data_IF_844319619761
#
_entry.id   IF_844319619761
#
_cell.length_a   1.000
_cell.length_b   1.000
_cell.length_c   1.000
_cell.angle_alpha   90.00
_cell.angle_beta   90.00
_cell.angle_gamma   90.00
#
_symmetry.space_group_name_H-M   'P 1'
#
loop_
_entity.id
_entity.type
_entity.pdbx_description
1 polymer ?
#
# COMPACT_ATOMS: atom_id res chain seq x y z
N UNK A 1 -10.79 24.03 -3.03
CA UNK A 1 -10.29 24.47 -3.68
C UNK A 1 -9.01 24.51 -3.59
N UNK A 2 -8.20 24.50 -2.26
CA UNK A 2 -7.13 24.99 -2.36
C UNK A 2 -6.15 23.22 -2.55
N UNK A 3 -6.39 22.53 -2.91
CA UNK A 3 -5.71 21.00 -2.86
C UNK A 3 -5.73 20.38 -4.64
N UNK A 4 -6.06 21.02 -5.27
CA UNK A 4 -5.53 21.34 -6.65
C UNK A 4 -4.60 21.87 -7.12
N UNK A 5 -3.62 21.26 -7.81
CA UNK A 5 -2.30 21.81 -8.36
C UNK A 5 -2.65 22.00 -9.88
N UNK A 6 -2.06 23.22 -10.70
CA UNK A 6 -2.61 23.89 -11.50
C UNK A 6 -2.79 22.60 -13.07
N UNK A 7 -2.42 21.25 -13.11
CA UNK A 7 -1.99 20.22 -14.01
C UNK A 7 -3.63 19.66 -13.50
N UNK A 8 -4.50 20.16 -12.67
CA UNK A 8 -5.36 19.07 -12.36
C UNK A 8 -5.51 17.85 -12.32
N UNK A 9 -4.32 17.15 -12.18
CA UNK A 9 -3.85 15.58 -11.79
C UNK A 9 -3.97 15.50 -10.54
N UNK A 10 -3.43 16.05 -9.26
CA UNK A 10 -2.72 15.65 -8.23
C UNK A 10 -3.82 16.57 -7.23
N UNK A 11 -4.31 15.91 -6.06
CA UNK A 11 -5.51 16.49 -5.12
C UNK A 11 -4.70 16.49 -4.11
N UNK A 12 -4.22 17.35 -2.98
CA UNK A 12 -3.24 16.98 -1.82
C UNK A 12 -4.92 17.63 -0.95
N UNK A 13 -4.93 16.44 -0.01
CA UNK A 13 -5.92 16.97 1.53
C UNK A 13 -5.79 16.11 2.15
N UNK A 14 -4.30 16.07 2.55
CA UNK A 14 -3.98 15.50 4.08
C UNK A 14 -3.83 16.49 5.01
N UNK A 15 -4.50 15.82 6.01
CA UNK A 15 -4.43 16.66 7.69
C UNK A 15 -5.62 17.75 7.46
N UNK A 16 -6.95 17.32 6.84
CA UNK A 16 -8.01 17.98 6.57
C UNK A 16 -9.06 17.54 7.39
N UNK A 17 -8.97 16.64 8.01
CA UNK A 17 -10.18 15.71 8.95
C UNK A 17 -11.36 15.76 8.35
N UNK A 18 -10.99 15.57 7.11
CA UNK A 18 -12.67 15.24 6.02
C UNK A 18 -13.45 13.92 6.76
N UNK A 19 -14.70 14.44 6.95
CA UNK A 19 -15.72 13.46 7.40
C UNK A 19 -15.94 12.27 6.03
N UNK A 20 -16.65 11.35 6.53
CA UNK A 20 -17.34 10.10 4.97
C UNK A 20 -18.35 10.88 3.95
N UNK A 21 -19.26 11.80 4.51
CA UNK A 21 -20.09 12.50 3.17
C UNK A 21 -19.09 13.57 2.75
N UNK A 22 -18.37 13.89 3.50
CA UNK A 22 -17.11 15.04 2.10
C UNK A 22 -16.62 13.55 1.05
N UNK A 23 -16.10 12.74 1.69
CA UNK A 23 -15.38 11.45 0.62
C UNK A 23 -16.19 11.67 -0.12
N UNK A 24 -17.51 11.06 -0.15
CA UNK A 24 -18.82 10.75 -0.77
C UNK A 24 -18.72 11.61 -1.83
N UNK A 25 -18.85 13.12 -1.50
CA UNK A 25 -19.12 14.48 -2.16
C UNK A 25 -18.11 14.37 -3.38
N UNK A 26 -16.47 14.00 -2.64
CA UNK A 26 -14.94 13.82 -3.87
C UNK A 26 -15.72 12.89 -4.36
N UNK A 27 -15.74 11.21 -3.83
CA UNK A 27 -15.77 10.62 -5.13
C UNK A 27 -16.50 10.53 -5.95
N UNK A 28 -17.70 11.11 -5.66
CA UNK A 28 -19.08 11.61 -6.90
C UNK A 28 -19.23 12.77 -7.56
N UNK A 29 -17.77 13.73 -7.65
CA UNK A 29 -17.65 14.97 -8.30
C UNK A 29 -17.00 14.55 -9.78
N UNK A 30 -17.64 14.34 -10.84
CA UNK A 30 -16.49 14.97 -12.16
C UNK A 30 -15.34 15.35 -12.29
N UNK A 31 -15.06 15.92 -11.27
CA UNK A 31 -13.72 17.39 -11.34
C UNK A 31 -12.94 16.19 -11.17
N UNK A 32 -12.91 15.10 -10.02
CA UNK A 32 -12.14 14.48 -10.02
C UNK A 32 -11.68 13.48 -10.84
N UNK A 33 -11.98 12.84 -12.19
CA UNK A 33 -11.77 12.29 -13.23
C UNK A 33 -10.59 12.31 -13.93
N UNK A 34 -9.52 13.46 -14.05
CA UNK A 34 -8.50 14.02 -14.30
C UNK A 34 -7.35 13.45 -13.12
N UNK A 35 -8.20 12.78 -11.87
CA UNK A 35 -7.08 13.28 -10.55
C UNK A 35 -6.05 11.57 -10.97
N UNK A 36 -4.56 11.69 -10.54
CA UNK A 36 -3.99 10.66 -10.92
C UNK A 36 -3.06 10.31 -9.57
N UNK A 37 -3.19 11.56 -8.44
CA UNK A 37 -2.66 11.24 -7.35
C UNK A 37 -3.70 11.96 -6.42
N UNK A 38 -4.12 10.78 -5.28
CA UNK A 38 -4.86 12.03 -4.39
C UNK A 38 -4.10 11.16 -2.91
N UNK A 39 -4.01 12.54 -2.58
CA UNK A 39 -3.69 12.12 -1.12
C UNK A 39 -4.66 12.77 -0.25
N UNK A 40 -5.13 12.05 0.94
CA UNK A 40 -5.93 11.87 1.85
C UNK A 40 -4.95 11.13 3.23
N UNK A 41 -4.18 10.95 3.34
CA UNK A 41 -3.37 10.89 4.74
C UNK A 41 -3.82 11.87 6.15
N UNK A 42 -3.76 11.01 7.15
CA UNK A 42 -3.98 11.96 8.12
C UNK A 42 -5.34 12.90 8.20
N UNK A 43 -6.74 11.65 8.03
CA UNK A 43 -7.81 12.24 7.89
C UNK A 43 -8.42 11.67 9.05
N UNK A 44 -8.23 10.39 9.02
CA UNK A 44 -9.17 9.59 10.35
C UNK A 44 -10.19 9.02 9.51
N UNK A 45 -9.96 8.40 8.70
CA UNK A 45 -10.87 7.70 7.44
C UNK A 45 -11.02 6.52 7.87
N UNK A 46 -12.04 6.08 7.66
CA UNK A 46 -12.09 4.04 8.15
C UNK A 46 -12.20 3.35 7.12
N UNK A 47 -13.46 2.40 7.16
CA UNK A 47 -13.56 1.37 5.99
C UNK A 47 -14.58 2.09 4.77
N UNK A 48 -15.34 2.75 5.48
CA UNK A 48 -16.42 2.83 4.79
C UNK A 48 -16.04 4.23 3.59
N UNK A 49 -15.04 5.25 4.22
CA UNK A 49 -14.17 5.57 3.46
C UNK A 49 -13.58 4.99 2.00
N UNK A 50 -12.86 4.30 2.45
CA UNK A 50 -12.18 3.08 1.78
C UNK A 50 -12.96 2.54 0.92
N UNK A 51 -13.58 1.73 1.22
CA UNK A 51 -15.31 1.99 0.16
C UNK A 51 -15.74 2.63 -0.90
N UNK A 52 -15.86 3.75 -0.01
CA UNK A 52 -16.24 4.61 -1.33
C UNK A 52 -15.37 5.31 -2.20
N UNK A 53 -14.42 4.95 -2.09
CA UNK A 53 -13.26 5.71 -2.84
C UNK A 53 -13.14 4.36 -3.67
N UNK A 54 -13.08 3.40 -3.42
CA UNK A 54 -12.49 2.01 -4.02
C UNK A 54 -13.83 1.48 -5.35
N UNK A 55 -15.13 2.17 -5.25
CA UNK A 55 -16.10 1.69 -5.69
C UNK A 55 -16.31 3.09 -6.72
N UNK A 56 -15.51 4.25 -6.40
CA UNK A 56 -15.95 5.40 -7.00
C UNK A 56 -15.44 5.39 -8.97
N UNK A 57 -16.85 5.82 -9.44
CA UNK A 57 -16.42 5.89 -10.97
C UNK A 57 -16.52 6.51 -11.42
N UNK A 58 -15.78 8.13 -10.65
CA UNK A 58 -15.25 8.98 -11.26
C UNK A 58 -13.25 9.03 -10.78
N UNK A 59 -13.14 8.16 -9.75
CA UNK A 59 -11.74 8.28 -9.71
C UNK A 59 -10.70 7.25 -10.22
N UNK A 60 -11.56 6.79 -11.91
CA UNK A 60 -10.80 5.39 -12.87
C UNK A 60 -9.05 5.95 -13.02
N UNK A 61 -8.80 7.44 -13.44
CA UNK A 61 -7.29 7.19 -13.80
C UNK A 61 -6.30 7.35 -12.52
N UNK A 62 -7.06 7.01 -11.51
CA UNK A 62 -6.12 7.18 -9.95
C UNK A 62 -4.86 6.00 -10.14
N UNK A 63 -3.30 6.58 -9.96
CA UNK A 63 -2.46 5.95 -10.27
C UNK A 63 -1.77 5.99 -8.59
N UNK A 64 -2.08 7.15 -7.89
CA UNK A 64 -1.25 6.83 -6.49
C UNK A 64 -2.39 6.94 -5.64
N UNK A 65 -2.25 6.32 -4.43
CA UNK A 65 -3.64 6.40 -3.47
C UNK A 65 -2.59 6.57 -2.22
N UNK A 66 -3.07 8.06 -1.48
CA UNK A 66 -1.88 7.77 0.19
C UNK A 66 -3.25 7.96 1.12
N UNK A 67 -3.61 6.87 2.04
CA UNK A 67 -4.23 6.88 2.66
C UNK A 67 -3.36 6.30 4.65
N UNK A 68 -2.07 6.86 4.27
CA UNK A 68 -1.37 6.51 5.89
C UNK A 68 -2.28 7.61 7.04
N UNK A 69 -1.90 7.17 7.89
CA UNK A 69 -2.18 7.78 9.87
C UNK A 69 -3.70 7.70 9.10
N UNK A 70 -4.15 7.00 8.91
CA UNK A 70 -5.94 6.80 9.02
C UNK A 70 -5.96 5.59 9.91
N UNK A 71 -8.02 5.40 10.11
CA UNK A 71 -8.47 4.27 10.59
C UNK A 71 -8.84 3.06 9.93
N UNK A 72 -8.48 2.80 9.07
CA UNK A 72 -8.49 1.42 8.11
C UNK A 72 -8.45 0.22 8.88
N UNK A 73 -9.33 -0.40 9.19
CA UNK A 73 -9.23 -2.05 9.30
C UNK A 73 -8.65 -2.95 8.57
N UNK A 74 -8.32 -4.38 8.84
CA UNK A 74 -8.74 -5.39 8.15
C UNK A 74 -10.00 -5.52 7.12
N UNK A 75 -10.97 -5.56 8.25
CA UNK A 75 -12.08 -5.41 7.55
C UNK A 75 -12.23 -4.54 6.39
N UNK A 76 -12.05 -3.64 6.02
CA UNK A 76 -12.14 -2.86 5.20
C UNK A 76 -11.32 -2.95 4.32
N UNK A 77 -10.05 -3.25 4.42
CA UNK A 77 -8.89 -3.97 3.28
C UNK A 77 -9.17 -5.00 2.84
N UNK A 78 -10.08 -6.20 3.46
CA UNK A 78 -10.33 -7.24 2.89
C UNK A 78 -11.34 -7.09 2.09
N UNK A 79 -12.30 -6.19 2.43
CA UNK A 79 -13.22 -5.82 1.14
C UNK A 79 -13.28 -5.37 -0.04
N UNK A 80 -12.29 -4.31 0.32
CA UNK A 80 -11.64 -4.08 -1.19
C UNK A 80 -10.82 -4.58 -1.58
N UNK A 81 -9.94 -5.76 -1.14
CA UNK A 81 -9.10 -6.78 -2.08
C UNK A 81 -10.24 -8.04 -2.69
N UNK A 82 -11.17 -8.31 -1.88
CA UNK A 82 -12.04 -8.90 -2.90
C UNK A 82 -13.19 -8.21 -3.04
N UNK A 83 -12.89 -7.22 -3.73
CA UNK A 83 -14.45 -6.73 -4.64
C UNK A 83 -13.83 -6.94 -5.00
N UNK A 84 -15.21 -7.22 -5.98
CA UNK A 84 -15.44 -6.90 -7.95
C UNK A 84 -15.69 -5.71 -8.44
N UNK A 85 -16.10 -4.92 -7.78
CA UNK A 85 -16.07 -3.61 -8.09
C UNK A 85 -15.52 -2.63 -7.72
N UNK A 86 -14.33 -2.72 -7.78
CA UNK A 86 -13.30 -2.01 -7.51
C UNK A 86 -13.36 -1.11 -9.08
N UNK A 87 -12.96 0.04 -8.84
CA UNK A 87 -12.54 0.93 -9.97
C UNK A 87 -11.30 0.86 -10.10
N UNK A 88 -10.34 0.77 -9.21
CA UNK A 88 -8.99 1.80 -8.35
C UNK A 88 -8.10 0.48 -9.34
N UNK A 89 -8.43 -0.25 -10.15
CA UNK A 89 -7.15 -1.21 -11.01
C UNK A 89 -5.94 -0.64 -11.63
N UNK A 90 -5.85 0.75 -11.67
CA UNK A 90 -4.71 1.01 -12.38
C UNK A 90 -3.72 1.92 -11.15
N UNK A 91 -4.11 1.47 -9.63
CA UNK A 91 -2.78 1.97 -8.77
C UNK A 91 -1.41 1.33 -8.80
N UNK A 92 -0.82 2.16 -9.18
CA UNK A 92 1.05 1.67 -8.69
C UNK A 92 1.48 2.37 -7.44
N UNK A 93 0.94 2.70 -7.15
CA UNK A 93 1.38 3.82 -5.14
C UNK A 93 0.50 3.64 -4.62
N UNK A 94 0.45 2.72 -3.41
CA UNK A 94 -0.49 2.86 -2.32
C UNK A 94 0.27 2.62 -1.19
N UNK A 95 -0.29 4.14 -0.18
CA UNK A 95 0.44 4.07 0.87
C UNK A 95 -0.81 3.77 1.87
N UNK A 96 -0.53 2.90 2.99
CA UNK A 96 -1.20 2.61 4.17
C UNK A 96 -0.93 2.58 5.22
N UNK A 97 0.32 3.22 5.39
CA UNK A 97 1.88 3.10 6.55
C UNK A 97 0.29 3.58 7.81
N UNK A 98 0.91 3.17 8.84
CA UNK A 98 0.10 3.79 10.22
C UNK A 98 -1.60 3.41 10.06
N UNK A 99 -2.09 2.63 9.82
CA UNK A 99 -3.45 2.44 9.97
C UNK A 99 -3.78 1.28 10.96
N UNK A 100 -4.82 0.44 11.34
CA UNK A 100 -5.24 -0.50 11.98
C UNK A 100 -5.19 -1.99 11.40
N UNK A 101 -4.55 -2.65 10.59
CA UNK A 101 -4.12 -3.53 9.51
C UNK A 101 -2.94 -4.39 10.31
N UNK A 102 -3.28 -5.61 9.90
CA UNK A 102 -2.53 -6.82 10.64
C UNK A 102 -2.34 -7.90 9.31
N UNK A 103 -1.23 -8.71 9.85
CA UNK A 103 -1.17 -9.70 8.60
C UNK A 103 -2.52 -10.39 7.74
N UNK A 104 -3.55 -10.33 8.64
CA UNK A 104 -4.53 -11.03 8.00
C UNK A 104 -4.94 -10.83 6.54
N UNK A 105 -5.06 -9.21 6.84
CA UNK A 105 -6.03 -8.55 5.65
C UNK A 105 -4.23 -8.15 4.72
N UNK A 106 -3.11 -8.17 4.80
CA UNK A 106 -2.15 -7.57 4.04
C UNK A 106 -2.06 -8.98 3.82
N UNK A 107 -2.14 -10.18 4.04
CA UNK A 107 -1.93 -11.09 3.05
C UNK A 107 -3.13 -11.06 1.89
N UNK A 108 -4.23 -11.05 2.44
CA UNK A 108 -5.02 -10.73 1.45
C UNK A 108 -4.92 -10.08 0.10
N UNK A 109 -4.66 -8.38 0.88
CA UNK A 109 -4.54 -7.39 -0.29
C UNK A 109 -3.04 -8.17 -1.38
N UNK A 110 -2.18 -8.57 -0.67
CA UNK A 110 -0.79 -9.33 -1.96
C UNK A 110 -1.09 -10.47 -2.99
N UNK A 111 -2.63 -10.87 -2.66
CA UNK A 111 -2.63 -12.02 -3.33
C UNK A 111 -4.08 -11.51 -4.73
N UNK A 112 -4.19 -10.06 -4.38
CA UNK A 112 -5.55 -9.41 -4.74
C UNK A 112 -5.59 -9.17 -6.40
N UNK A 113 -6.02 -9.26 -7.57
CA UNK A 113 -5.70 -9.02 -8.73
C UNK A 113 -6.05 -7.24 -8.78
N UNK A 114 -6.57 -6.92 -7.22
CA UNK A 114 -7.03 -5.33 -7.63
C UNK A 114 -6.15 -4.62 -7.49
N UNK A 115 -4.51 -5.03 -7.46
CA UNK A 115 -3.18 -4.79 -7.15
C UNK A 115 -2.12 -5.06 -7.67
N UNK A 116 -2.54 -5.53 -8.63
CA UNK A 116 -1.45 -6.39 -9.76
C UNK A 116 -1.20 -5.33 -10.59
N UNK A 117 -0.96 -3.90 -10.73
CA UNK A 117 -0.31 -2.72 -10.83
C UNK A 117 0.60 -2.21 -9.95
N UNK A 118 0.74 -2.73 -8.55
CA UNK A 118 1.46 -1.93 -7.68
C UNK A 118 2.91 -2.00 -8.15
N UNK A 119 3.79 -0.69 -8.29
CA UNK A 119 5.14 -0.99 -8.24
C UNK A 119 5.39 0.09 -6.99
N UNK A 120 5.01 0.66 -6.23
CA UNK A 120 5.23 1.00 -5.00
C UNK A 120 4.24 0.31 -3.47
N UNK A 121 4.49 0.31 -2.47
CA UNK A 121 3.79 -0.26 -1.41
C UNK A 121 4.11 -0.07 0.10
N UNK A 122 3.97 0.98 0.50
CA UNK A 122 4.04 1.57 2.01
C UNK A 122 2.92 1.12 2.64
N UNK A 123 3.19 -0.25 3.30
CA UNK A 123 2.52 -1.09 4.60
C UNK A 123 3.33 -0.88 6.23
N UNK A 124 4.31 -0.13 6.68
CA UNK A 124 5.08 0.51 7.66
C UNK A 124 4.35 0.99 8.88
N UNK A 125 4.60 0.69 10.08
CA UNK A 125 4.11 1.23 10.72
C UNK A 125 2.63 0.43 11.66
N UNK A 126 2.94 -0.90 11.13
CA UNK A 126 1.10 -1.86 11.48
C UNK A 126 1.92 -2.69 11.98
N UNK A 127 0.60 -3.80 12.63
CA UNK A 127 1.02 -4.87 13.22
C UNK A 127 1.73 -6.04 12.04
N UNK A 128 1.90 -5.67 10.45
CA UNK A 128 2.75 -6.81 9.71
C UNK A 128 3.57 -7.00 10.14
N UNK A 129 4.14 -8.45 9.99
CA UNK A 129 5.04 -9.39 10.37
C UNK A 129 5.48 -10.36 9.31
N UNK A 130 6.13 -11.42 9.96
CA UNK A 130 6.72 -12.23 8.95
C UNK A 130 5.68 -12.80 8.01
N UNK A 131 3.92 -13.18 8.06
CA UNK A 131 3.39 -13.43 7.42
C UNK A 131 3.16 -12.72 6.19
N UNK A 132 2.98 -11.47 6.81
CA UNK A 132 2.70 -10.50 5.16
C UNK A 132 4.35 -10.29 4.46
N UNK A 133 5.10 -10.67 5.25
CA UNK A 133 7.02 -10.85 4.17
C UNK A 133 6.52 -11.84 3.73
N UNK A 134 6.13 -13.00 4.18
CA UNK A 134 6.14 -14.85 3.70
C UNK A 134 4.92 -13.92 2.80
N UNK A 135 4.09 -13.46 2.86
CA UNK A 135 2.54 -13.47 1.40
C UNK A 135 3.54 -12.60 0.09
N UNK A 136 3.80 -12.04 0.60
CA UNK A 136 4.64 -10.92 -0.15
C UNK A 136 5.67 -11.20 -1.09
N UNK A 137 6.65 -12.47 -0.26
CA UNK A 137 7.83 -13.04 -1.59
C UNK A 137 7.19 -14.23 -2.40
N UNK A 138 6.04 -14.99 -1.74
CA UNK A 138 4.87 -16.02 -2.62
C UNK A 138 3.79 -15.08 -3.37
N UNK A 139 3.93 -13.96 -3.65
CA UNK A 139 2.63 -13.33 -4.64
C UNK A 139 3.50 -13.45 -5.55
N UNK A 140 2.13 -14.13 -6.73
CA UNK A 140 2.04 -14.15 -8.26
C UNK A 140 1.39 -13.33 -9.08
N UNK A 141 1.15 -12.21 -8.01
CA UNK A 141 0.65 -10.91 -8.60
C UNK A 141 1.19 -9.68 -8.08
N UNK A 142 1.60 -9.14 -7.40
CA UNK A 142 2.58 -8.27 -7.27
C UNK A 142 4.16 -8.18 -8.01
N UNK A 143 3.85 -8.26 -8.79
CA UNK A 143 5.28 -8.67 -10.36
C UNK A 143 5.73 -7.51 -10.60
N UNK A 144 5.27 -6.27 -10.50
CA UNK A 144 5.79 -5.23 -10.94
C UNK A 144 6.24 -4.13 -9.40
N UNK A 145 6.18 -4.61 -8.39
CA UNK A 145 6.33 -4.04 -7.16
C UNK A 145 8.38 -3.64 -7.33
N UNK A 146 8.59 -2.50 -7.13
CA UNK A 146 9.63 -2.14 -7.20
C UNK A 146 10.26 -1.44 -5.85
N UNK A 147 9.62 -0.82 -4.86
CA UNK A 147 9.56 -0.48 -4.19
C UNK A 147 8.90 -0.79 -2.80
N UNK A 148 9.16 -1.33 -1.77
CA UNK A 148 8.52 -1.83 -0.26
C UNK A 148 9.24 -0.79 0.80
N UNK A 149 7.96 -0.33 1.32
CA UNK A 149 7.75 -0.01 3.05
C UNK A 149 7.53 -0.88 3.98
N UNK A 150 8.58 -1.32 4.81
CA UNK A 150 7.92 -2.38 6.11
C UNK A 150 8.58 -2.04 7.03
N UNK A 151 8.56 -0.50 7.18
CA UNK A 151 9.15 0.36 8.19
C UNK A 151 8.13 0.01 9.35
N UNK A 152 9.01 -0.55 11.37
CA UNK A 152 8.22 -0.98 12.72
C UNK A 152 7.39 -1.49 11.59
N UNK A 153 7.61 -2.98 11.13
CA UNK A 153 6.48 -4.40 10.73
C UNK A 153 6.71 -5.31 11.29
N UNK A 154 7.21 -5.76 12.49
CA UNK A 154 8.01 -6.56 13.21
C UNK A 154 8.87 -7.60 12.54
N UNK A 155 8.95 -7.57 11.26
CA UNK A 155 9.30 -8.57 10.67
C UNK A 155 11.19 -8.80 11.27
N UNK A 156 11.17 -10.13 11.62
CA UNK A 156 12.44 -10.91 11.15
C UNK A 156 13.42 -11.36 10.81
N UNK A 157 14.14 -12.17 10.51
CA UNK A 157 15.18 -12.98 10.07
C UNK A 157 14.70 -14.03 9.25
N UNK A 158 13.66 -14.88 9.86
CA UNK A 158 12.44 -15.73 8.82
C UNK A 158 11.87 -14.98 8.18
N UNK A 159 10.96 -13.51 8.46
CA UNK A 159 10.28 -13.33 7.67
C UNK A 159 10.89 -12.44 6.40
N UNK A 160 12.06 -12.19 6.89
CA UNK A 160 12.97 -11.57 5.35
C UNK A 160 13.71 -12.52 4.28
N UNK A 161 13.93 -13.49 5.08
CA UNK A 161 14.10 -14.68 4.43
C UNK A 161 13.11 -15.35 3.42
N UNK A 162 12.14 -15.43 3.90
CA UNK A 162 10.49 -15.66 3.18
C UNK A 162 10.44 -14.60 2.06
N UNK A 163 10.73 -13.75 2.34
CA UNK A 163 10.46 -12.14 1.61
C UNK A 163 11.40 -12.62 0.31
N UNK A 164 12.87 -12.32 0.43
CA UNK A 164 13.70 -12.48 -0.55
C UNK A 164 14.10 -13.99 -0.69
N UNK A 165 13.35 -15.16 -0.71
CA UNK A 165 13.55 -16.49 -1.71
C UNK A 165 12.41 -15.99 -2.42
N UNK A 166 11.54 -15.18 -2.37
CA UNK A 166 10.09 -14.79 -3.50
C UNK A 166 11.08 -14.51 -4.66
N UNK A 167 9.77 -14.42 -5.96
CA UNK A 167 10.20 -14.03 -7.30
C UNK A 167 10.17 -12.81 -7.18
N UNK A 168 9.55 -11.71 -6.35
CA UNK A 168 9.34 -9.99 -6.20
C UNK A 168 10.38 -9.75 -5.82
N UNK A 169 11.80 -10.63 -5.27
CA UNK A 169 12.78 -10.18 -4.35
C UNK A 169 13.52 -9.68 -5.70
N UNK A 170 13.65 -10.46 -6.84
CA UNK A 170 14.41 -9.96 -8.10
C UNK A 170 13.89 -8.60 -8.59
N UNK A 171 13.00 -8.05 -8.42
CA UNK A 171 12.09 -7.18 -8.88
C UNK A 171 12.32 -5.67 -7.97
N UNK A 172 12.64 -6.34 -6.52
CA UNK A 172 12.83 -4.91 -5.61
C UNK A 172 13.76 -3.70 -6.08
N UNK A 173 13.66 -2.61 -5.93
CA UNK A 173 14.89 -1.33 -6.18
C UNK A 173 14.77 -0.71 -5.22
N UNK A 174 14.17 -0.72 -4.38
CA UNK A 174 14.50 -0.06 -2.81
C UNK A 174 13.70 -0.76 -1.93
N UNK A 175 14.04 -1.22 -0.65
CA UNK A 175 13.02 -2.13 0.51
C UNK A 175 13.46 -1.36 1.40
N UNK A 176 12.65 -0.86 2.58
CA UNK A 176 13.03 -0.13 4.06
C UNK A 176 12.50 -1.05 5.01
N UNK A 177 13.65 -1.69 6.17
CA UNK A 177 13.19 -2.73 6.69
C UNK A 177 13.40 -1.82 8.15
N UNK A 178 13.65 -0.42 8.33
CA UNK A 178 14.22 0.19 9.67
C UNK A 178 13.01 0.14 10.79
N UNK A 179 13.86 -0.24 12.02
CA UNK A 179 13.01 -0.41 13.33
C UNK A 179 12.11 -1.56 13.17
N UNK A 180 12.79 -3.14 12.08
CA UNK A 180 12.27 -4.22 12.27
C UNK A 180 13.51 -5.30 13.16
N UNK A 181 13.03 -6.36 13.51
CA UNK A 181 13.41 -7.40 14.48
C UNK A 181 14.72 -8.10 13.86
N UNK A 182 15.27 -7.74 12.72
CA UNK A 182 15.95 -8.32 11.92
C UNK A 182 17.02 -8.93 12.70
N UNK A 183 18.05 -8.65 13.54
CA UNK A 183 19.52 -8.86 14.26
C UNK A 183 20.43 -9.46 13.54
N UNK A 184 21.13 -9.50 13.77
CA UNK A 184 22.35 -10.27 13.14
C UNK A 184 22.19 -11.51 12.01
N UNK A 185 21.01 -12.17 12.42
CA UNK A 185 20.64 -13.38 11.72
C UNK A 185 20.05 -12.70 10.41
N UNK A 186 18.92 -11.76 10.08
CA UNK A 186 18.62 -10.91 9.17
C UNK A 186 19.31 -10.33 8.26
N UNK A 187 20.45 -9.85 9.19
CA UNK A 187 21.53 -8.99 8.19
C UNK A 187 22.53 -9.97 7.41
N UNK A 188 22.85 -11.15 8.29
CA UNK A 188 23.36 -12.01 7.23
C UNK A 188 22.85 -12.76 6.51
N UNK A 189 21.14 -12.73 6.58
CA UNK A 189 20.68 -13.57 5.42
C UNK A 189 20.37 -12.22 4.20
N UNK A 190 20.77 -10.61 4.28
CA UNK A 190 20.17 -9.98 2.99
C UNK A 190 21.80 -10.16 2.51
N UNK A 191 23.11 -10.22 3.19
CA UNK A 191 24.38 -9.65 2.74
C UNK A 191 24.42 -11.20 2.12
N UNK A 192 23.72 -12.02 2.31
CA UNK A 192 24.32 -13.78 1.78
C UNK A 192 23.53 -13.84 0.64
N UNK A 193 22.44 -12.87 0.45
CA UNK A 193 21.43 -13.44 -0.93
C UNK A 193 21.90 -12.61 -2.45
N UNK A 194 21.89 -13.93 -3.59
CA UNK A 194 22.07 -13.42 -4.68
C UNK A 194 20.26 -12.75 -4.98
N UNK A 195 19.26 -12.85 -4.65
CA UNK A 195 18.05 -12.60 -4.87
C UNK A 195 17.58 -11.17 -5.35
N UNK A 196 18.51 -10.36 -4.36
CA UNK A 196 18.32 -8.76 -4.40
C UNK A 196 18.76 -7.63 -5.56
N UNK A 197 19.46 -8.62 -6.56
CA UNK A 197 20.05 -8.07 -8.06
C UNK A 197 19.64 -6.88 -8.21
N UNK A 198 18.70 -6.31 -8.09
CA UNK A 198 18.24 -4.94 -9.08
C UNK A 198 17.58 -3.68 -7.59
N UNK A 199 18.51 -4.37 -6.00
CA UNK A 199 18.45 -3.09 -4.85
C UNK A 199 18.99 -2.31 -4.89
N UNK A 200 18.80 -1.07 -4.97
CA UNK A 200 19.53 -0.09 -4.85
C UNK A 200 19.53 0.92 -3.56
N UNK A 201 18.76 0.54 -2.72
CA UNK A 201 18.26 1.17 -1.55
C UNK A 201 17.64 0.17 -0.84
N UNK A 202 18.79 0.22 0.67
CA UNK A 202 17.93 -0.32 2.00
C UNK A 202 18.25 -0.02 3.10
#
# INVERSE_FOLDING_TARGET
ANGLKSDFTTLKLSGKYYSTDEITLLARSSQVNQVRVLDLGDNQLGDEALKILSESTQLLNLEELILGVNFITDKGMKEWASSSNTTLKNIKTLVLSDNKLTDDSLAELVKSLNFSQLESLDIGWMEAGNKTAEAIGASDTLLHLKKLELERSYVDAEGIQALIDGEIAGNLEELNLIANKLGDDGAKVIAGTPNLKNLKVL
#
